data_IF_056452196986
#
_entry.id   IF_056452196986
#
_cell.length_a   1.000
_cell.length_b   1.000
_cell.length_c   1.000
_cell.angle_alpha   90.00
_cell.angle_beta   90.00
_cell.angle_gamma   90.00
#
_symmetry.space_group_name_H-M   'P 1'
#
loop_
_entity.id
_entity.type
_entity.pdbx_description
1 polymer ?
#
# COMPACT_ATOMS: atom_id res chain seq x y z
N UNK A 1 15.62 9.70 -7.41
CA UNK A 1 15.35 8.07 -6.97
C UNK A 1 14.18 8.13 -7.10
N UNK A 2 13.62 7.60 -7.95
CA UNK A 2 13.08 6.90 -8.82
C UNK A 2 11.13 6.35 -8.03
N UNK A 3 10.58 7.73 -7.59
CA UNK A 3 8.80 6.78 -7.25
C UNK A 3 7.93 5.77 -8.03
N UNK A 4 8.52 5.39 -9.46
CA UNK A 4 8.04 4.64 -10.02
C UNK A 4 8.36 3.17 -9.32
N UNK A 5 9.06 3.05 -8.21
CA UNK A 5 9.26 1.74 -7.55
C UNK A 5 8.51 1.57 -6.25
N UNK A 6 7.34 2.32 -5.91
CA UNK A 6 6.64 2.62 -4.51
C UNK A 6 5.56 1.40 -5.18
N UNK A 7 4.44 1.03 -6.42
CA UNK A 7 3.65 0.89 -6.87
C UNK A 7 4.20 -0.52 -7.00
N UNK A 8 5.25 -0.43 -7.66
CA UNK A 8 5.51 -2.20 -7.98
C UNK A 8 6.10 -2.82 -6.58
N UNK A 9 6.43 -2.20 -5.49
CA UNK A 9 6.72 -2.78 -4.54
C UNK A 9 5.55 -3.10 -3.74
N UNK A 10 4.77 -2.45 -3.75
CA UNK A 10 3.03 -2.58 -3.26
C UNK A 10 2.56 -3.94 -4.07
N UNK A 11 2.55 -3.55 -5.18
CA UNK A 11 2.15 -4.93 -5.73
C UNK A 11 2.92 -6.16 -5.43
N UNK A 12 3.69 -6.15 -5.41
CA UNK A 12 4.77 -7.33 -5.03
C UNK A 12 4.38 -7.76 -3.79
N UNK A 13 4.68 -6.82 -2.89
CA UNK A 13 4.23 -7.73 -1.65
C UNK A 13 2.47 -8.22 -1.46
N UNK A 14 1.35 -7.57 -1.55
CA UNK A 14 0.39 -7.66 -2.06
C UNK A 14 0.39 -9.02 -3.13
N UNK A 15 0.98 -9.40 -4.06
CA UNK A 15 1.16 -10.35 -4.72
C UNK A 15 1.75 -11.93 -4.00
N UNK A 16 2.45 -11.36 -2.89
CA UNK A 16 3.20 -12.52 -2.32
C UNK A 16 2.49 -13.08 -1.03
N UNK A 17 1.74 -12.01 -0.57
CA UNK A 17 1.51 -12.29 0.94
C UNK A 17 -0.41 -11.93 1.19
N UNK A 18 -0.64 -11.71 -0.01
CA UNK A 18 -2.35 -11.49 -0.29
C UNK A 18 -2.69 -10.24 0.43
N UNK A 19 -4.09 -10.07 0.88
CA UNK A 19 -4.38 -8.86 1.33
C UNK A 19 -3.73 -8.64 2.75
N UNK A 20 -3.39 -7.42 2.53
CA UNK A 20 -2.53 -7.06 4.26
C UNK A 20 -2.71 -5.79 4.81
N UNK A 21 -2.95 -5.41 6.06
CA UNK A 21 -3.28 -4.25 7.14
C UNK A 21 -2.78 -3.62 6.47
N UNK A 22 -2.75 -1.67 6.44
CA UNK A 22 -2.25 -0.81 5.44
C UNK A 22 -0.68 -0.32 6.53
N UNK A 23 -0.47 -0.94 7.94
CA UNK A 23 0.15 -0.86 8.95
C UNK A 23 0.99 -1.21 8.53
N UNK A 24 0.80 -2.59 8.57
CA UNK A 24 1.98 -4.02 7.88
C UNK A 24 2.31 -3.47 6.86
N UNK A 25 1.52 -3.16 5.53
CA UNK A 25 2.21 -3.03 4.10
C UNK A 25 2.80 -1.61 4.04
N UNK A 26 2.83 -0.72 5.27
CA UNK A 26 3.31 0.34 5.24
C UNK A 26 4.72 0.31 5.61
N UNK A 27 5.09 -0.64 6.72
CA UNK A 27 6.15 -1.42 7.20
C UNK A 27 6.64 -2.15 6.16
N UNK A 28 6.18 -2.57 5.57
CA UNK A 28 7.13 -3.34 4.48
C UNK A 28 7.57 -2.38 3.33
N UNK A 29 7.08 -1.51 2.49
CA UNK A 29 7.24 -0.51 1.97
C UNK A 29 8.46 0.52 2.55
N UNK A 30 8.55 0.27 3.70
CA UNK A 30 9.11 1.20 4.53
C UNK A 30 10.67 0.98 3.98
N UNK A 31 11.10 -0.81 4.20
CA UNK A 31 12.24 -1.20 4.39
C UNK A 31 13.09 -1.13 3.11
N UNK A 32 12.21 -0.53 2.29
CA UNK A 32 12.88 -0.23 0.76
C UNK A 32 12.49 1.13 0.45
N UNK A 33 12.08 1.88 1.28
CA UNK A 33 11.62 3.16 1.01
C UNK A 33 11.64 4.20 2.77
N UNK A 34 12.55 4.28 3.52
CA UNK A 34 12.54 4.50 4.33
C UNK A 34 11.79 5.98 4.96
N UNK A 35 11.38 6.83 3.68
CA UNK A 35 11.22 8.33 4.15
C UNK A 35 9.63 8.82 3.86
N UNK A 36 8.57 7.14 3.22
CA UNK A 36 7.58 7.22 3.01
C UNK A 36 6.66 7.43 4.47
N UNK A 37 6.04 8.24 4.55
CA UNK A 37 4.62 8.32 5.87
C UNK A 37 3.44 8.00 5.37
N UNK A 38 2.65 7.76 6.57
CA UNK A 38 1.63 7.30 6.29
C UNK A 38 1.01 7.79 5.77
N UNK A 39 0.92 9.45 5.61
CA UNK A 39 0.05 10.74 4.51
C UNK A 39 0.38 10.19 3.05
N UNK A 40 1.88 10.16 2.78
CA UNK A 40 2.12 9.56 1.50
C UNK A 40 2.03 8.13 0.86
N UNK A 41 1.73 7.42 1.68
CA UNK A 41 1.32 6.34 1.70
C UNK A 41 -0.36 5.86 1.07
N UNK A 42 -0.59 6.68 2.43
CA UNK A 42 -2.26 6.84 1.96
C UNK A 42 -2.68 7.33 0.63
N UNK A 43 -1.96 8.64 0.09
CA UNK A 43 -2.30 9.18 -1.27
C UNK A 43 -1.83 8.08 -2.31
N UNK A 44 -0.86 7.55 -1.84
CA UNK A 44 -0.27 6.69 -3.19
C UNK A 44 -1.38 5.34 -3.13
N UNK A 45 -1.72 4.63 -2.11
CA UNK A 45 -2.70 3.45 -2.35
C UNK A 45 -4.54 4.31 -2.69
N UNK A 46 -4.36 5.63 -2.28
CA UNK A 46 -5.40 6.25 -3.09
C UNK A 46 -5.58 6.39 -4.65
N UNK A 47 -3.86 6.71 -5.13
CA UNK A 47 -3.87 7.01 -6.79
C UNK A 47 -4.10 5.35 -7.37
N UNK A 48 -3.45 4.40 -6.74
CA UNK A 48 -3.73 2.91 -7.33
C UNK A 48 -4.86 2.32 -6.84
N UNK A 49 -5.67 3.00 -6.42
CA UNK A 49 -7.09 2.49 -6.42
C UNK A 49 -8.08 2.99 -7.62
N UNK A 50 -7.53 4.35 -7.63
CA UNK A 50 -8.29 4.69 -8.73
C UNK A 50 -7.76 4.20 -9.73
N UNK A 51 -6.47 3.64 -10.10
CA UNK A 51 -6.09 3.09 -11.39
C UNK A 51 -6.44 1.74 -11.25
N UNK A 52 -7.47 1.18 -10.43
CA UNK A 52 -7.90 0.10 -10.23
C UNK A 52 -6.69 -1.19 -10.28
N UNK A 53 -5.42 -0.99 -9.40
CA UNK A 53 -4.41 -1.62 -8.88
C UNK A 53 -4.83 -2.49 -7.49
N UNK A 54 -5.08 -1.88 -6.74
CA UNK A 54 -5.69 -2.18 -5.32
C UNK A 54 -6.81 -1.82 -5.35
N UNK A 55 -7.77 -2.43 -3.89
CA UNK A 55 -8.50 -1.89 -3.29
C UNK A 55 -8.32 -2.17 -1.71
N UNK A 56 -8.65 -0.76 -1.24
CA UNK A 56 -8.91 -0.73 -0.04
C UNK A 56 -10.11 -0.54 0.64
N UNK A 57 -10.07 -1.44 1.66
CA UNK A 57 -11.34 -1.81 2.50
C UNK A 57 -11.42 -1.12 3.69
N UNK A 58 -12.25 -0.24 4.10
CA UNK A 58 -12.03 0.27 5.72
C UNK A 58 -12.48 -0.70 6.60
N UNK A 59 -12.36 -1.29 7.56
CA UNK A 59 -12.93 -2.17 8.59
C UNK A 59 -12.93 -1.49 9.89
N UNK A 60 -13.59 -2.18 11.18
CA UNK A 60 -13.54 -1.13 12.25
C UNK A 60 -12.29 -1.00 12.68
N UNK A 61 -12.85 -0.29 13.83
CA UNK A 61 -11.53 0.77 14.39
C UNK A 61 -10.86 1.48 13.69
N UNK A 62 -10.94 1.66 12.51
CA UNK A 62 -10.24 2.67 11.64
C UNK A 62 -9.16 1.78 11.11
N UNK A 63 -8.98 0.66 11.15
CA UNK A 63 -8.34 -0.10 10.36
C UNK A 63 -8.37 0.05 9.13
N UNK A 64 -7.83 -0.62 7.87
CA UNK A 64 -7.91 -0.59 6.41
C UNK A 64 -7.33 -1.68 5.92
N UNK A 65 -8.06 -2.83 5.01
CA UNK A 65 -7.50 -3.86 4.40
C UNK A 65 -7.18 -3.45 3.32
N UNK A 66 -5.88 -3.87 2.67
CA UNK A 66 -5.23 -3.98 1.31
C UNK A 66 -5.30 -5.03 0.55
N UNK A 67 -6.00 -5.13 -0.91
CA UNK A 67 -5.62 -6.27 -1.66
C UNK A 67 -5.03 -5.91 -2.87
N UNK A 68 -4.63 -6.76 -3.68
CA UNK A 68 -4.71 -6.47 -5.47
C UNK A 68 -6.11 -6.69 -5.91
N UNK A 69 -6.52 -5.33 -6.91
CA UNK A 69 -8.01 -5.66 -7.36
C UNK A 69 -7.94 -6.46 -8.17
#
# INVERSE_FOLDING_TARGET
MDAKLIPSTVVEALGKNGAQEFDDLLKQVQKYQKDINETEFGKLLMDMEIQGLVRVTKMAKGKRRIELA
#
